data_IF_539504557723
#
_entry.id   IF_539504557723
#
_cell.length_a   1.000
_cell.length_b   1.000
_cell.length_c   1.000
_cell.angle_alpha   90.00
_cell.angle_beta   90.00
_cell.angle_gamma   90.00
#
_symmetry.space_group_name_H-M   'P 1'
#
loop_
_entity.id
_entity.type
_entity.pdbx_description
1 polymer ?
#
# COMPACT_ATOMS: atom_id res chain seq x y z
N UNK A 1 5.90 27.29 -10.72
CA UNK A 1 5.07 26.12 -9.71
C UNK A 1 6.11 25.49 -9.37
N UNK A 2 6.13 24.96 -7.94
CA UNK A 2 6.82 24.28 -7.26
C UNK A 2 6.21 23.16 -7.51
N UNK A 3 7.35 21.77 -8.07
CA UNK A 3 6.75 20.65 -8.32
C UNK A 3 6.46 19.85 -6.54
N UNK A 4 5.46 19.14 -6.57
CA UNK A 4 5.36 18.41 -5.78
C UNK A 4 5.85 17.68 -5.37
N UNK A 5 7.26 17.32 -4.77
CA UNK A 5 8.03 15.97 -4.49
C UNK A 5 7.27 14.88 -4.03
N UNK A 6 6.64 13.83 -5.19
CA UNK A 6 5.95 12.81 -4.57
C UNK A 6 7.24 12.25 -3.42
N UNK A 7 7.03 11.73 -1.76
CA UNK A 7 8.04 11.42 -1.50
C UNK A 7 7.35 9.49 -2.21
N UNK A 8 8.89 8.61 -2.10
CA UNK A 8 8.42 7.33 -2.08
C UNK A 8 8.23 6.93 -1.05
N UNK A 9 7.78 5.96 -0.68
CA UNK A 9 7.35 4.96 0.67
C UNK A 9 8.46 3.54 0.42
N UNK A 10 9.40 3.39 0.99
CA UNK A 10 10.63 2.13 1.15
C UNK A 10 10.31 1.74 2.39
N UNK A 11 10.63 0.50 2.24
CA UNK A 11 10.03 -0.32 3.11
C UNK A 11 11.60 -1.00 3.09
N UNK A 12 12.60 -1.26 4.48
CA UNK A 12 13.39 -2.37 4.56
C UNK A 12 13.54 -3.06 5.71
N UNK A 13 12.34 -3.99 5.05
CA UNK A 13 12.57 -5.60 5.60
C UNK A 13 12.57 -6.68 4.69
N UNK A 14 13.36 -7.16 4.71
CA UNK A 14 13.74 -8.76 4.21
C UNK A 14 12.82 -9.79 4.18
N UNK A 15 11.91 -9.77 5.43
CA UNK A 15 11.04 -10.82 5.66
C UNK A 15 9.40 -10.70 5.29
N UNK A 16 9.17 -9.18 5.29
CA UNK A 16 8.06 -8.80 5.02
C UNK A 16 8.06 -9.31 3.27
N UNK A 17 9.24 -8.79 2.74
CA UNK A 17 9.02 -8.72 0.64
C UNK A 17 9.02 -10.03 0.66
N UNK A 18 9.81 -11.07 0.96
CA UNK A 18 9.97 -12.50 1.05
C UNK A 18 8.63 -13.25 1.08
N UNK A 19 8.27 -12.88 2.38
CA UNK A 19 6.36 -13.13 2.52
C UNK A 19 5.20 -12.73 1.39
N UNK A 20 5.51 -10.95 0.80
CA UNK A 20 4.67 -10.79 -0.28
C UNK A 20 5.18 -11.38 -1.71
N UNK A 21 6.55 -11.59 -2.16
CA UNK A 21 6.65 -12.04 -2.96
C UNK A 21 6.04 -14.03 -3.12
N UNK A 22 6.39 -14.67 -2.13
CA UNK A 22 5.57 -15.84 -1.91
C UNK A 22 4.19 -15.92 -2.38
N UNK A 23 3.73 -14.74 -1.92
CA UNK A 23 1.76 -14.82 -1.58
C UNK A 23 1.67 -14.63 -3.55
N UNK A 24 2.41 -13.12 -4.29
CA UNK A 24 2.53 -12.83 -5.41
C UNK A 24 2.38 -13.71 -6.43
N UNK A 25 3.68 -14.53 -6.21
CA UNK A 25 4.04 -15.92 -6.65
C UNK A 25 2.54 -17.27 -7.28
N UNK A 26 2.09 -17.30 -5.69
CA UNK A 26 1.14 -18.07 -5.52
C UNK A 26 -0.87 -17.17 -6.20
N UNK A 27 -0.63 -16.17 -6.35
CA UNK A 27 -1.24 -15.45 -7.43
C UNK A 27 -0.97 -14.98 -8.90
N UNK A 28 -0.29 -15.47 -9.11
CA UNK A 28 0.56 -15.44 -10.18
C UNK A 28 0.40 -13.58 -10.78
N UNK A 29 0.77 -12.53 -9.90
CA UNK A 29 0.53 -11.42 -10.17
C UNK A 29 2.57 -10.65 -9.78
N UNK A 30 2.40 -9.47 -9.99
CA UNK A 30 3.80 -8.57 -10.04
C UNK A 30 3.83 -8.86 -8.34
N UNK A 31 5.22 -8.35 -8.20
CA UNK A 31 5.31 -8.02 -6.60
C UNK A 31 4.36 -6.84 -6.21
N UNK A 32 5.04 -6.02 -6.84
CA UNK A 32 4.41 -4.58 -6.77
C UNK A 32 2.95 -4.23 -6.45
N UNK A 33 2.49 -5.07 -7.54
CA UNK A 33 0.80 -5.26 -7.75
C UNK A 33 -0.02 -6.22 -6.39
N UNK A 34 1.07 -7.34 -5.85
CA UNK A 34 0.68 -7.77 -4.31
C UNK A 34 0.72 -6.88 -3.18
N UNK A 35 1.65 -5.94 -3.34
CA UNK A 35 2.41 -5.34 -2.15
C UNK A 35 0.96 -4.10 -2.31
N UNK A 36 0.51 -3.68 -3.72
CA UNK A 36 -0.38 -2.58 -3.20
C UNK A 36 -1.71 -3.12 -3.16
N UNK A 37 -2.52 -4.11 -3.25
CA UNK A 37 -3.25 -4.84 -2.88
C UNK A 37 -3.10 -4.95 -1.24
N UNK A 38 -2.35 -5.61 -0.85
CA UNK A 38 -2.13 -6.13 0.88
C UNK A 38 -1.96 -4.71 1.21
N UNK A 39 -0.95 -3.60 0.89
CA UNK A 39 -1.11 -2.29 1.88
C UNK A 39 -2.47 -1.81 1.50
N UNK A 40 -3.31 -1.69 0.52
CA UNK A 40 -4.31 -1.19 0.45
C UNK A 40 -5.44 -1.37 1.13
N UNK A 41 -5.84 -3.05 1.28
CA UNK A 41 -6.69 -3.93 2.33
C UNK A 41 -6.08 -3.21 3.80
N UNK A 42 -4.80 -2.98 4.47
CA UNK A 42 -3.89 -3.14 5.75
C UNK A 42 -4.52 -1.36 5.97
N UNK A 43 -4.54 -0.73 4.91
CA UNK A 43 -4.50 0.78 5.45
C UNK A 43 -6.24 0.82 5.21
N UNK A 44 -7.38 0.62 4.58
CA UNK A 44 -8.69 0.08 4.95
C UNK A 44 -9.41 -0.12 5.96
N UNK A 45 -8.25 -1.41 6.43
CA UNK A 45 -8.42 -1.70 7.72
C UNK A 45 -8.45 -0.95 9.09
N UNK A 46 -7.12 0.07 8.76
CA UNK A 46 -6.99 0.91 9.40
C UNK A 46 -7.96 2.21 9.89
N UNK A 47 -8.23 2.61 8.42
CA UNK A 47 -9.28 3.51 8.75
C UNK A 47 -10.59 3.36 9.03
N UNK A 48 -11.17 2.30 8.79
CA UNK A 48 -12.33 1.33 9.67
C UNK A 48 -12.26 1.22 11.25
N UNK A 49 -10.85 1.08 11.48
CA UNK A 49 -11.13 0.72 13.10
C UNK A 49 -10.70 2.01 13.97
N UNK A 50 -10.37 3.25 12.88
CA UNK A 50 -10.05 4.44 13.58
C UNK A 50 -11.66 5.59 13.49
N UNK A 51 -12.82 4.58 12.78
CA UNK A 51 -13.70 5.49 12.29
C UNK A 51 -13.47 6.22 11.61
N UNK A 52 -12.26 6.44 10.21
CA UNK A 52 -11.86 7.48 9.24
C UNK A 52 -12.78 7.50 7.96
N UNK A 53 -13.36 8.60 7.58
CA UNK A 53 -14.27 9.10 6.74
C UNK A 53 -13.21 8.48 5.57
N UNK A 54 -14.23 8.15 4.21
CA UNK A 54 -13.38 8.22 2.90
C UNK A 54 -12.98 9.35 2.96
N UNK A 55 -11.80 9.22 2.61
CA UNK A 55 -10.63 10.59 2.00
C UNK A 55 -11.83 10.78 0.66
N UNK A 56 -12.58 12.08 -0.04
CA UNK A 56 -13.37 12.42 -0.98
C UNK A 56 -11.97 13.03 -1.68
N UNK A 57 -12.08 12.85 -3.13
CA UNK A 57 -10.89 13.91 -3.51
C UNK A 57 -11.25 15.35 -3.70
N UNK A 58 -11.53 15.76 -2.50
CA UNK A 58 -11.23 17.28 -2.50
C UNK A 58 -10.44 17.40 -1.12
N UNK A 59 -9.00 16.86 -1.40
CA UNK A 59 -8.13 17.78 -0.70
C UNK A 59 -7.33 18.66 -2.09
N UNK A 60 -7.77 18.99 -2.45
CA UNK A 60 -7.13 20.05 -4.02
C UNK A 60 -5.90 20.91 -3.25
#
# INVERSE_FOLDING_TARGET
>A
MKSKIYEQVTVRDLDLRIRIERLATLDQRKLAQMTRILLQKAVQEKEEELGLPPIDDEAA
#
